data_IF_933134212104
#
_entry.id   IF_933134212104
#
_cell.length_a   1.000
_cell.length_b   1.000
_cell.length_c   1.000
_cell.angle_alpha   90.00
_cell.angle_beta   90.00
_cell.angle_gamma   90.00
#
_symmetry.space_group_name_H-M   'P 1'
#
loop_
_entity.id
_entity.type
_entity.pdbx_description
1 polymer ?
#
# COMPACT_ATOMS: atom_id res chain seq x y z
N UNK A 1 -6.16 -8.72 2.81
CA UNK A 1 -5.78 -7.42 3.95
C UNK A 1 -4.26 -8.05 4.75
N UNK A 2 -3.43 -7.57 4.31
CA UNK A 2 -1.78 -7.95 4.25
C UNK A 2 -1.16 -7.32 5.38
N UNK A 3 0.23 -7.69 5.42
CA UNK A 3 1.05 -7.00 6.96
C UNK A 3 1.90 -7.26 6.39
N UNK A 4 3.08 -6.22 5.89
CA UNK A 4 4.05 -6.50 5.42
C UNK A 4 5.16 -5.82 6.47
N UNK A 5 6.48 -6.14 6.49
CA UNK A 5 7.38 -6.55 7.72
C UNK A 5 8.41 -5.40 7.64
N UNK A 6 8.56 -4.97 6.46
CA UNK A 6 9.46 -3.55 6.43
C UNK A 6 9.25 -2.90 7.29
N UNK A 7 8.38 -1.75 7.15
CA UNK A 7 8.57 -0.95 8.45
C UNK A 7 8.80 -1.20 10.05
N UNK A 8 8.16 -2.80 10.73
CA UNK A 8 8.46 -3.77 11.46
C UNK A 8 9.62 -4.19 12.06
N UNK A 9 10.88 -4.18 10.75
CA UNK A 9 12.22 -4.81 10.91
C UNK A 9 13.09 -4.35 10.50
N UNK A 10 13.14 -4.04 9.27
CA UNK A 10 13.86 -3.63 7.92
C UNK A 10 14.30 -4.65 8.10
N UNK A 11 15.98 -4.50 7.85
CA UNK A 11 16.80 -6.10 8.00
C UNK A 11 17.40 -6.58 8.79
N UNK A 12 16.75 -6.15 10.24
CA UNK A 12 17.12 -6.81 11.22
C UNK A 12 15.98 -7.60 11.14
N UNK A 13 15.56 -9.10 11.19
CA UNK A 13 14.99 -10.03 11.30
C UNK A 13 15.33 -11.25 11.75
N UNK A 14 14.59 -12.37 12.35
CA UNK A 14 14.98 -13.83 12.55
C UNK A 14 13.55 -14.38 12.10
N UNK A 15 13.81 -15.55 11.34
CA UNK A 15 12.52 -16.38 11.50
C UNK A 15 11.79 -16.40 12.08
N UNK A 16 11.68 -16.46 13.45
CA UNK A 16 11.22 -16.48 14.83
C UNK A 16 10.41 -14.72 15.14
N UNK A 17 11.26 -13.86 14.88
CA UNK A 17 10.90 -12.33 14.68
C UNK A 17 9.85 -12.09 13.58
N UNK A 18 9.49 -12.83 12.62
CA UNK A 18 8.60 -13.12 11.99
C UNK A 18 7.14 -13.36 12.29
N UNK A 19 7.53 -14.42 12.97
CA UNK A 19 6.42 -15.80 13.27
C UNK A 19 5.86 -15.31 13.96
N UNK A 20 6.33 -14.06 15.38
CA UNK A 20 6.13 -13.59 16.43
C UNK A 20 5.14 -12.31 15.65
N UNK A 21 5.14 -11.94 14.94
CA UNK A 21 4.68 -10.49 14.31
C UNK A 21 3.52 -11.64 13.40
N UNK A 22 3.77 -12.29 13.29
CA UNK A 22 2.40 -13.13 11.62
C UNK A 22 1.30 -13.73 12.72
N UNK A 23 1.81 -14.52 13.80
CA UNK A 23 0.68 -14.61 14.95
C UNK A 23 -0.14 -13.58 15.71
N UNK A 24 0.32 -12.92 15.94
CA UNK A 24 0.21 -11.37 16.55
C UNK A 24 -0.99 -10.71 15.22
N UNK A 25 -0.73 -10.61 13.87
CA UNK A 25 -1.74 -10.42 12.88
C UNK A 25 -2.65 -11.35 12.50
N UNK A 26 -2.43 -13.09 12.94
CA UNK A 26 -3.44 -13.90 12.96
C UNK A 26 -4.67 -13.04 13.30
N UNK A 27 -4.40 -13.33 14.77
CA UNK A 27 -5.02 -12.98 15.90
C UNK A 27 -6.03 -11.87 15.76
N UNK A 28 -4.69 -10.89 15.08
CA UNK A 28 -6.19 -9.45 14.55
C UNK A 28 -6.95 -9.84 13.03
N UNK A 29 -6.84 -11.17 12.96
CA UNK A 29 -7.78 -11.51 11.37
C UNK A 29 -6.81 -11.40 10.22
N UNK A 30 -5.60 -10.55 10.15
CA UNK A 30 -5.06 -10.35 9.34
C UNK A 30 -4.63 -11.67 8.31
N UNK A 31 -4.61 -11.51 6.77
CA UNK A 31 -5.08 -12.61 5.67
C UNK A 31 -3.65 -13.34 4.62
N UNK A 32 -3.13 -12.11 5.03
CA UNK A 32 -1.44 -12.36 3.99
C UNK A 32 -0.68 -11.80 4.35
N UNK A 33 0.90 -12.73 4.93
CA UNK A 33 2.29 -11.90 5.38
C UNK A 33 2.60 -11.84 3.93
N UNK A 34 3.30 -10.83 4.13
CA UNK A 34 4.47 -10.33 3.02
C UNK A 34 5.96 -10.09 3.58
N UNK A 35 6.66 -10.94 3.31
CA UNK A 35 8.27 -10.88 3.77
C UNK A 35 8.72 -10.11 2.60
N UNK A 36 9.26 -8.49 2.95
CA UNK A 36 10.23 -7.46 2.50
C UNK A 36 11.34 -7.69 1.91
N UNK A 37 12.27 -6.95 1.76
CA UNK A 37 13.71 -6.64 0.99
C UNK A 37 14.60 -7.55 2.77
N UNK A 38 15.51 -8.66 2.00
CA UNK A 38 16.48 -9.27 3.03
C UNK A 38 16.66 -10.27 3.42
N UNK A 39 16.03 -11.28 2.83
CA UNK A 39 15.62 -12.34 2.91
C UNK A 39 16.71 -13.24 2.39
N UNK A 40 17.34 -12.84 1.11
CA UNK A 40 18.13 -13.49 0.17
C UNK A 40 19.80 -13.13 0.22
N UNK A 41 21.09 -14.01 0.22
CA UNK A 41 22.12 -13.69 -0.31
C UNK A 41 22.80 -13.10 0.82
N UNK A 42 23.30 -12.12 0.99
CA UNK A 42 23.72 -11.78 2.36
C UNK A 42 23.63 -10.06 2.33
N UNK A 43 22.39 -9.78 1.98
CA UNK A 43 21.63 -9.16 2.09
C UNK A 43 21.33 -8.45 3.61
N UNK A 44 21.87 -7.98 4.33
CA UNK A 44 21.90 -7.24 5.61
C UNK A 44 21.66 -5.77 5.24
N UNK A 45 21.62 -5.11 4.34
CA UNK A 45 21.86 -3.69 3.75
C UNK A 45 21.38 -3.36 2.54
N UNK A 46 21.40 -2.18 2.01
CA UNK A 46 21.36 -1.62 0.68
C UNK A 46 22.14 -1.85 -0.24
N UNK A 47 23.75 -2.56 0.42
CA UNK A 47 24.81 -2.33 -0.18
C UNK A 47 25.30 -3.72 -0.56
N UNK A 48 24.63 -5.08 -0.67
CA UNK A 48 25.16 -5.97 -0.85
C UNK A 48 23.41 -7.26 -1.34
N UNK A 49 24.10 -8.29 -2.19
CA UNK A 49 22.83 -9.11 -2.40
C UNK A 49 21.97 -9.54 -3.44
N UNK A 50 21.59 -7.82 -3.89
CA UNK A 50 20.85 -7.75 -4.84
C UNK A 50 20.65 -8.65 -5.96
N UNK A 51 20.22 -9.17 -6.54
CA UNK A 51 20.49 -10.12 -7.91
C UNK A 51 20.45 -11.45 -7.80
N UNK A 52 21.00 -11.55 -6.40
CA UNK A 52 21.23 -12.97 -5.66
C UNK A 52 19.96 -14.14 -5.01
N UNK A 53 19.18 -13.90 -6.12
CA UNK A 53 17.86 -14.52 -5.22
C UNK A 53 18.00 -16.43 -4.87
N UNK A 54 18.34 -16.09 -3.73
CA UNK A 54 18.84 -17.43 -2.88
C UNK A 54 18.86 -17.45 -1.35
N UNK A 55 17.61 -17.51 -0.99
CA UNK A 55 17.19 -17.50 0.39
C UNK A 55 18.73 -17.73 1.63
N UNK A 56 18.49 -16.82 2.79
CA UNK A 56 20.01 -16.62 3.25
C UNK A 56 19.56 -17.82 4.50
N UNK A 57 19.62 -18.85 4.66
CA UNK A 57 20.28 -20.00 5.79
C UNK A 57 19.79 -19.68 7.28
N UNK A 58 21.26 -18.64 7.26
CA UNK A 58 21.19 -17.40 8.75
C UNK A 58 19.65 -17.36 8.96
N UNK A 59 19.18 -16.43 8.47
CA UNK A 59 17.62 -16.23 8.64
C UNK A 59 16.59 -16.69 8.39
N UNK A 60 16.86 -17.82 7.34
CA UNK A 60 15.80 -18.76 6.95
C UNK A 60 16.21 -20.42 6.98
N UNK A 61 16.40 -21.18 7.92
CA UNK A 61 17.04 -21.83 8.25
C UNK A 61 16.39 -22.82 7.19
N UNK A 62 14.96 -23.03 7.06
CA UNK A 62 14.13 -23.82 6.40
C UNK A 62 13.89 -23.35 5.18
N UNK A 63 14.50 -21.96 4.78
CA UNK A 63 13.98 -21.64 3.45
C UNK A 63 13.02 -21.03 3.25
N UNK A 64 12.45 -20.27 1.87
CA UNK A 64 11.22 -19.79 1.89
C UNK A 64 10.11 -20.76 1.43
N UNK A 65 10.43 -22.18 1.81
CA UNK A 65 9.24 -22.86 1.94
C UNK A 65 9.06 -23.54 3.31
N UNK A 66 9.85 -23.35 3.79
CA UNK A 66 9.71 -23.83 5.62
C UNK A 66 9.07 -22.24 5.69
N UNK A 67 9.71 -21.46 5.59
CA UNK A 67 8.69 -20.05 6.51
C UNK A 67 7.15 -19.84 5.63
N UNK A 68 7.04 -20.50 3.94
CA UNK A 68 5.31 -20.37 3.71
C UNK A 68 5.06 -20.95 4.08
N UNK A 69 5.58 -22.56 4.48
CA UNK A 69 4.54 -23.69 5.79
C UNK A 69 4.12 -22.98 6.83
N UNK A 70 4.97 -23.01 7.44
CA UNK A 70 4.67 -22.07 8.75
C UNK A 70 3.77 -21.20 8.94
N UNK A 71 3.95 -20.00 7.43
CA UNK A 71 2.23 -18.86 7.29
C UNK A 71 0.89 -19.62 7.35
N UNK A 72 0.88 -20.95 6.13
CA UNK A 72 -0.23 -21.73 5.81
C UNK A 72 -0.32 -22.12 7.13
N UNK A 73 0.03 -22.44 7.80
CA UNK A 73 -0.40 -23.80 9.09
C UNK A 73 -0.70 -22.73 10.45
N UNK A 74 -0.60 -21.56 9.93
CA UNK A 74 -1.42 -20.64 10.73
C UNK A 74 -2.99 -19.62 9.93
N UNK A 75 -3.04 -20.56 9.37
CA UNK A 75 -4.17 -19.98 7.83
C UNK A 75 -4.00 -18.88 7.63
N UNK A 76 -2.84 -18.43 7.52
CA UNK A 76 -2.10 -17.22 6.63
C UNK A 76 -1.66 -17.42 5.04
N UNK A 77 -2.17 -16.69 3.80
CA UNK A 77 -1.18 -16.25 2.85
C UNK A 77 0.29 -15.93 3.34
N UNK A 78 1.07 -16.34 2.11
CA UNK A 78 2.65 -15.87 2.18
C UNK A 78 3.07 -14.98 0.86
N UNK A 79 3.46 -14.20 0.95
CA UNK A 79 3.92 -13.07 0.01
C UNK A 79 5.84 -12.64 -0.14
N UNK A 80 6.00 -12.53 -0.79
CA UNK A 80 7.52 -12.48 -1.25
C UNK A 80 7.93 -11.26 -1.78
N UNK A 81 9.28 -10.11 -1.57
CA UNK A 81 9.35 -8.76 -1.96
C UNK A 81 10.28 -9.59 -3.35
N UNK A 82 10.30 -8.76 -4.33
CA UNK A 82 11.62 -9.30 -5.12
C UNK A 82 11.68 -8.11 -5.91
N UNK A 83 13.55 -7.38 -6.63
CA UNK A 83 13.86 -6.26 -7.14
C UNK A 83 14.24 -6.54 -8.38
N UNK A 84 13.93 -7.16 -9.52
CA UNK A 84 13.99 -8.37 -10.26
C UNK A 84 15.28 -7.53 -11.27
N UNK A 85 14.88 -6.10 -11.48
CA UNK A 85 15.64 -5.62 -12.67
C UNK A 85 16.61 -4.77 -12.32
N UNK A 86 17.54 -5.19 -11.12
CA UNK A 86 18.91 -4.28 -10.23
C UNK A 86 19.41 -5.85 -9.67
N UNK A 87 20.91 -4.84 -9.58
CA UNK A 87 21.78 -5.69 -9.43
C UNK A 87 22.76 -4.99 -8.16
N UNK A 88 23.37 -5.22 -7.23
CA UNK A 88 24.65 -4.75 -6.48
C UNK A 88 25.85 -4.92 -7.12
N UNK A 89 26.66 -4.14 -7.08
CA UNK A 89 28.09 -4.29 -7.22
C UNK A 89 28.69 -5.67 -6.84
N UNK A 90 28.50 -5.55 -5.34
CA UNK A 90 28.56 -6.68 -4.35
C UNK A 90 27.45 -7.98 -4.03
N UNK A 91 27.19 -8.53 -5.36
CA UNK A 91 26.53 -9.81 -5.65
C UNK A 91 27.27 -10.75 -6.36
N UNK A 92 27.01 -11.72 -6.21
CA UNK A 92 27.53 -13.37 -7.11
C UNK A 92 27.34 -12.66 -8.27
N UNK A 93 26.02 -12.67 -8.70
CA UNK A 93 25.36 -12.27 -10.23
C UNK A 93 26.17 -11.29 -10.96
N UNK A 94 26.70 -9.92 -10.28
CA UNK A 94 27.52 -9.13 -10.91
C UNK A 94 28.91 -9.43 -11.00
N UNK A 95 29.45 -9.99 -10.12
CA UNK A 95 30.80 -10.79 -10.57
C UNK A 95 30.86 -11.58 -11.33
N UNK A 96 29.98 -12.26 -11.76
CA UNK A 96 29.72 -13.59 -12.66
C UNK A 96 29.37 -12.78 -14.06
N UNK A 97 28.54 -11.86 -14.20
CA UNK A 97 27.70 -11.30 -15.49
C UNK A 97 28.47 -9.47 -15.06
N UNK A 98 29.38 -8.84 -15.05
CA UNK A 98 29.47 -7.53 -14.90
C UNK A 98 29.17 -6.59 -16.19
N UNK A 99 28.88 -7.51 -17.69
CA UNK A 99 28.33 -6.78 -18.73
C UNK A 99 26.97 -7.19 -18.80
N UNK A 100 26.26 -7.16 -17.69
CA UNK A 100 24.69 -7.50 -18.05
C UNK A 100 23.94 -6.08 -17.23
N UNK A 101 24.45 -5.08 -17.00
CA UNK A 101 24.16 -3.72 -16.71
C UNK A 101 23.80 -2.94 -18.11
N UNK A 102 23.41 -1.70 -17.57
CA UNK A 102 22.89 -0.48 -18.70
C UNK A 102 24.64 -0.27 -17.92
N UNK A 103 25.42 -0.05 -19.05
CA UNK A 103 26.48 1.41 -19.33
C UNK A 103 26.83 1.60 -20.35
N UNK A 104 27.58 2.94 -20.58
CA UNK A 104 27.92 3.72 -21.28
C UNK A 104 29.67 3.51 -21.33
N UNK A 105 30.10 2.86 -22.20
CA UNK A 105 31.67 2.91 -22.16
C UNK A 105 32.37 4.28 -22.47
N UNK A 106 33.48 3.95 -21.58
CA UNK A 106 33.97 5.40 -20.74
C UNK A 106 33.46 6.40 -20.02
N UNK A 107 31.96 6.02 -20.03
CA UNK A 107 31.45 6.95 -18.69
C UNK A 107 31.97 6.66 -17.45
N UNK A 108 31.14 6.82 -16.32
CA UNK A 108 31.32 6.80 -14.83
C UNK A 108 29.99 5.81 -14.68
N UNK A 109 29.98 4.82 -14.48
CA UNK A 109 28.96 3.82 -13.85
C UNK A 109 28.24 4.61 -12.53
N UNK A 110 27.27 5.17 -12.37
CA UNK A 110 26.30 5.82 -11.65
C UNK A 110 25.74 4.92 -10.85
N UNK A 111 25.50 4.35 -9.41
CA UNK A 111 24.45 3.68 -9.02
C UNK A 111 23.39 4.51 -7.86
N UNK A 112 23.06 4.74 -8.14
CA UNK A 112 21.69 4.74 -6.92
C UNK A 112 21.29 3.91 -5.97
N UNK A 113 21.35 4.20 -4.75
CA UNK A 113 21.24 3.23 -3.63
C UNK A 113 22.26 1.94 -3.64
N UNK A 114 23.10 2.04 -3.95
CA UNK A 114 24.26 1.00 -4.31
C UNK A 114 24.08 -0.37 -5.31
N UNK A 115 22.98 0.28 -5.96
CA UNK A 115 22.13 -0.37 -7.19
C UNK A 115 23.28 0.14 -8.69
N UNK A 116 23.08 -1.23 -9.74
CA UNK A 116 23.19 -0.56 -10.98
C UNK A 116 21.63 -1.57 -11.36
N UNK A 117 21.48 -0.80 -12.95
CA UNK A 117 20.36 -1.87 -13.34
C UNK A 117 20.82 -2.94 -14.65
N UNK A 118 19.84 -4.09 -14.48
CA UNK A 118 19.82 -4.75 -15.47
C UNK A 118 19.80 -4.39 -16.77
N UNK A 119 20.66 -4.78 -17.68
CA UNK A 119 20.01 -4.94 -19.33
C UNK A 119 19.13 -5.66 -19.28
N UNK A 120 17.08 -5.51 -19.06
CA UNK A 120 16.53 -6.24 -19.98
C UNK A 120 16.30 -6.11 -21.29
N UNK A 121 16.89 -5.07 -21.99
CA UNK A 121 16.77 -5.40 -23.23
C UNK A 121 17.94 -6.77 -23.96
N UNK A 122 18.02 -7.07 -23.20
CA UNK A 122 19.01 -8.57 -23.33
C UNK A 122 18.05 -9.99 -22.85
N UNK A 123 17.87 -11.10 -24.06
CA UNK A 123 17.00 -11.64 -23.28
C UNK A 123 17.63 -12.64 -22.62
N UNK A 124 18.37 -13.09 -22.59
CA UNK A 124 19.49 -13.89 -21.61
C UNK A 124 19.22 -13.44 -20.15
N UNK A 125 19.21 -11.94 -19.86
CA UNK A 125 19.19 -11.22 -18.56
C UNK A 125 17.89 -11.55 -18.18
N UNK A 126 16.85 -11.54 -19.17
CA UNK A 126 15.58 -11.78 -18.77
C UNK A 126 15.29 -13.54 -18.14
N UNK A 127 15.62 -14.30 -19.03
CA UNK A 127 15.53 -15.87 -18.85
C UNK A 127 16.27 -16.38 -17.72
N UNK A 128 17.36 -15.83 -17.55
CA UNK A 128 18.13 -15.94 -16.28
C UNK A 128 17.52 -15.68 -14.97
N UNK A 129 16.78 -14.25 -14.71
CA UNK A 129 16.10 -13.71 -13.85
C UNK A 129 14.36 -14.48 -13.67
N UNK A 130 14.22 -14.91 -14.87
CA UNK A 130 12.80 -15.80 -14.68
C UNK A 130 13.36 -17.27 -14.25
N UNK A 131 13.95 -17.94 -14.63
CA UNK A 131 14.47 -19.12 -13.74
C UNK A 131 14.88 -19.33 -12.39
N UNK A 132 15.16 -18.03 -11.82
CA UNK A 132 15.48 -17.62 -10.53
C UNK A 132 14.58 -18.00 -9.80
N UNK A 133 13.53 -16.78 -10.15
CA UNK A 133 12.32 -16.93 -9.69
C UNK A 133 11.07 -17.99 -9.68
N UNK A 134 11.13 -18.53 -10.79
CA UNK A 134 10.25 -19.98 -11.18
C UNK A 134 10.79 -20.46 -10.14
N UNK A 135 12.28 -21.18 -10.06
CA UNK A 135 12.92 -21.75 -8.81
C UNK A 135 12.25 -21.73 -7.25
N UNK A 136 12.16 -19.90 -6.85
CA UNK A 136 11.41 -19.88 -5.69
C UNK A 136 9.92 -20.22 -5.66
N UNK A 137 9.19 -19.73 -6.71
CA UNK A 137 7.84 -19.93 -6.74
C UNK A 137 7.30 -21.08 -6.90
N UNK A 138 8.03 -22.05 -7.11
CA UNK A 138 7.71 -23.21 -7.85
C UNK A 138 8.31 -24.24 -6.52
N UNK A 139 9.17 -23.31 -5.61
CA UNK A 139 9.50 -24.46 -4.35
C UNK A 139 8.68 -23.88 -2.73
N UNK A 140 7.51 -23.01 -3.06
CA UNK A 140 7.17 -22.67 -2.21
C UNK A 140 5.99 -21.84 -2.55
N UNK A 141 4.49 -22.17 -1.02
CA UNK A 141 3.16 -21.57 -1.36
C UNK A 141 3.39 -20.31 -1.28
N UNK A 142 3.54 -19.29 -2.12
CA UNK A 142 3.82 -18.35 -2.27
C UNK A 142 2.48 -17.68 -3.69
N UNK A 143 1.66 -16.92 -2.74
CA UNK A 143 0.24 -16.10 -3.43
C UNK A 143 0.39 -14.68 -3.66
N UNK A 144 1.64 -13.91 -3.18
CA UNK A 144 1.47 -12.85 -3.62
C UNK A 144 3.56 -12.48 -4.16
N UNK A 145 3.20 -11.75 -5.01
CA UNK A 145 4.48 -10.69 -4.97
C UNK A 145 4.61 -9.06 -4.95
N UNK A 146 5.25 -8.43 -4.14
CA UNK A 146 6.02 -6.95 -3.92
C UNK A 146 7.26 -6.90 -5.27
N UNK A 147 6.73 -6.25 -6.45
CA UNK A 147 7.71 -6.35 -7.31
C UNK A 147 8.30 -4.71 -7.78
N UNK A 148 9.47 -4.67 -7.18
CA UNK A 148 10.07 -3.23 -6.95
C UNK A 148 11.03 -2.80 -7.77
N UNK A 149 11.41 -1.49 -7.95
CA UNK A 149 12.20 -1.08 -8.71
C UNK A 149 12.88 0.39 -7.71
N UNK A 150 13.63 0.13 -7.38
CA UNK A 150 14.07 1.31 -6.11
C UNK A 150 15.41 2.35 -7.02
N UNK A 151 15.72 2.02 -8.46
CA UNK A 151 16.74 2.86 -9.16
C UNK A 151 16.31 3.42 -10.72
N UNK A 152 16.73 4.83 -11.17
CA UNK A 152 16.15 5.09 -12.00
C UNK A 152 17.22 4.51 -12.83
N UNK A 153 16.89 4.73 -14.23
CA UNK A 153 17.69 4.40 -15.29
C UNK A 153 18.66 5.83 -15.25
N UNK A 154 20.19 5.76 -15.56
CA UNK A 154 20.73 7.00 -15.77
C UNK A 154 21.70 6.61 -16.83
N UNK A 155 22.54 5.85 -17.20
CA UNK A 155 23.41 5.47 -18.57
C UNK A 155 22.37 4.62 -19.39
N UNK A 156 21.92 5.16 -20.16
CA UNK A 156 20.57 4.21 -21.32
C UNK A 156 21.95 3.68 -22.04
N UNK A 157 22.37 2.61 -21.99
CA UNK A 157 23.42 2.39 -23.14
C UNK A 157 23.61 0.45 -22.79
N UNK A 158 23.21 0.00 -23.55
CA UNK A 158 23.10 -1.50 -24.12
C UNK A 158 24.40 -1.80 -24.34
N UNK A 159 25.44 -2.92 -24.00
CA UNK A 159 26.39 -3.33 -25.12
C UNK A 159 26.15 -4.33 -25.95
N UNK A 160 24.79 -4.96 -25.43
CA UNK A 160 24.44 -5.70 -26.48
C UNK A 160 23.68 -5.28 -27.71
N UNK A 161 23.80 -3.53 -27.82
CA UNK A 161 23.11 -3.08 -29.00
C UNK A 161 24.18 -2.44 -30.39
N UNK A 162 24.18 -2.52 -30.96
CA UNK A 162 24.88 -1.65 -32.18
C UNK A 162 24.85 -0.09 -31.72
N UNK A 163 25.51 0.79 -32.08
CA UNK A 163 25.82 2.12 -31.60
C UNK A 163 24.82 3.11 -32.77
N UNK A 164 24.00 2.49 -33.74
CA UNK A 164 22.56 3.38 -34.24
C UNK A 164 21.67 2.56 -33.71
N UNK A 165 21.67 1.89 -32.63
CA UNK A 165 20.20 0.99 -32.37
C UNK A 165 20.11 1.89 -30.67
N UNK A 166 21.20 2.02 -30.38
CA UNK A 166 21.42 3.08 -28.90
C UNK A 166 19.65 3.18 -28.20
N UNK A 167 19.25 4.62 -29.29
CA UNK A 167 17.77 5.08 -29.30
C UNK A 167 16.69 4.33 -28.80
N UNK A 168 16.63 2.35 -28.91
CA UNK A 168 16.19 2.03 -28.53
C UNK A 168 16.04 1.28 -27.28
N UNK A 169 17.20 1.51 -26.65
CA UNK A 169 17.67 0.39 -25.16
C UNK A 169 16.04 0.72 -24.10
N UNK A 170 15.55 2.18 -23.95
CA UNK A 170 14.80 2.00 -23.22
C UNK A 170 13.54 1.57 -23.70
N UNK A 171 12.66 1.65 -24.89
CA UNK A 171 11.90 0.86 -25.10
C UNK A 171 12.21 -0.63 -24.87
N UNK A 172 13.25 -1.61 -25.47
CA UNK A 172 13.09 -2.95 -25.11
C UNK A 172 13.68 -3.08 -23.60
N UNK A 173 13.74 -2.19 -22.96
CA UNK A 173 14.08 -2.83 -21.70
C UNK A 173 12.99 -2.49 -20.96
N UNK A 174 11.73 -2.08 -21.80
CA UNK A 174 10.31 -1.95 -21.13
C UNK A 174 9.68 -3.27 -21.71
N UNK A 175 10.03 -3.91 -22.54
CA UNK A 175 9.74 -4.90 -23.66
C UNK A 175 10.46 -6.25 -22.76
N UNK A 176 11.32 -6.20 -22.03
CA UNK A 176 11.80 -6.57 -21.55
C UNK A 176 11.28 -7.10 -20.08
N UNK A 177 10.62 -6.52 -19.75
CA UNK A 177 10.37 -6.11 -18.01
C UNK A 177 8.96 -7.05 -18.23
N UNK A 178 8.01 -6.54 -19.72
CA UNK A 178 6.70 -7.25 -19.90
C UNK A 178 7.01 -8.53 -20.06
N UNK A 179 8.15 -8.84 -20.91
CA UNK A 179 8.29 -10.72 -20.84
C UNK A 179 8.13 -11.39 -19.92
N UNK A 180 9.23 -10.49 -18.59
CA UNK A 180 9.00 -11.38 -17.79
C UNK A 180 8.18 -11.56 -16.64
N UNK A 181 6.69 -10.27 -16.78
CA UNK A 181 5.90 -10.61 -16.19
C UNK A 181 4.93 -11.35 -17.07
N UNK A 182 5.05 -11.35 -18.19
CA UNK A 182 4.02 -12.20 -19.05
C UNK A 182 4.45 -13.69 -18.23
N UNK A 183 5.76 -14.07 -18.86
CA UNK A 183 6.14 -15.78 -18.53
C UNK A 183 5.83 -15.98 -17.09
N UNK A 184 6.01 -15.04 -15.95
CA UNK A 184 5.63 -15.26 -14.99
C UNK A 184 4.14 -15.39 -14.11
N UNK A 185 3.23 -14.74 -15.07
CA UNK A 185 1.65 -14.15 -14.56
C UNK A 185 1.26 -15.62 -15.75
N UNK A 186 1.70 -16.42 -16.45
CA UNK A 186 1.40 -17.03 -17.48
C UNK A 186 1.68 -18.85 -16.30
N UNK A 187 2.85 -18.54 -15.36
CA UNK A 187 3.51 -19.54 -14.74
C UNK A 187 2.69 -19.80 -13.67
N UNK A 188 2.48 -18.99 -13.12
CA UNK A 188 1.83 -18.94 -11.70
C UNK A 188 0.65 -17.48 -11.61
N UNK A 189 -0.70 -18.11 -12.37
CA UNK A 189 -2.02 -17.43 -12.58
C UNK A 189 -2.29 -16.91 -10.79
N UNK A 190 -2.07 -17.82 -10.01
CA UNK A 190 -2.90 -17.65 -8.57
C UNK A 190 -1.96 -16.39 -7.72
N UNK A 191 -0.80 -16.22 -8.54
CA UNK A 191 -0.10 -15.04 -7.41
C UNK A 191 -0.44 -13.81 -7.89
N UNK A 192 -0.95 -13.08 -6.93
CA UNK A 192 -1.00 -11.83 -7.32
C UNK A 192 0.49 -10.66 -7.22
N UNK A 193 0.31 -9.70 -8.50
CA UNK A 193 1.80 -8.84 -8.21
C UNK A 193 1.35 -7.88 -7.77
N UNK A 194 2.37 -7.21 -6.97
CA UNK A 194 1.84 -5.63 -6.80
C UNK A 194 3.28 -4.93 -7.55
N UNK A 195 3.35 -4.36 -8.19
CA UNK A 195 4.34 -2.82 -8.27
C UNK A 195 4.30 -1.90 -7.82
N UNK A 196 5.85 -1.67 -7.59
CA UNK A 196 6.60 -0.64 -6.42
C UNK A 196 7.30 -0.15 -7.65
N UNK A 197 8.00 1.34 -7.45
CA UNK A 197 9.23 1.97 -7.53
C UNK A 197 9.42 2.72 -7.12
N UNK A 198 10.27 2.82 -5.75
CA UNK A 198 9.92 3.48 -4.92
C UNK A 198 8.78 4.04 -3.99
N UNK A 199 7.77 3.42 -4.19
CA UNK A 199 6.67 3.50 -4.35
C UNK A 199 6.33 3.92 -5.61
N UNK A 200 5.11 5.25 -6.36
CA UNK A 200 4.33 4.95 -7.17
C UNK A 200 5.50 5.38 -8.47
N UNK A 201 6.42 5.76 -9.21
CA UNK A 201 7.53 5.74 -9.51
C UNK A 201 7.16 5.21 -11.11
N UNK A 202 6.41 4.46 -10.88
CA UNK A 202 6.49 3.29 -12.20
C UNK A 202 4.99 2.69 -12.36
N UNK A 203 3.95 4.11 -11.66
CA UNK A 203 2.77 3.72 -11.44
C UNK A 203 1.80 4.19 -13.08
N UNK A 204 1.68 2.90 -13.67
CA UNK A 204 0.98 3.10 -15.00
C UNK A 204 0.05 2.39 -15.93
N UNK A 205 -0.50 2.29 -16.77
CA UNK A 205 -1.48 1.65 -17.49
C UNK A 205 -0.49 0.14 -17.67
N UNK A 206 0.32 0.23 -18.57
CA UNK A 206 0.97 -1.35 -18.72
C UNK A 206 1.52 -2.19 -17.52
N UNK A 207 1.85 -1.54 -16.31
CA UNK A 207 2.11 -2.13 -15.42
C UNK A 207 1.06 -2.70 -14.47
N UNK A 208 0.01 -2.16 -14.52
CA UNK A 208 -1.30 -2.66 -14.00
C UNK A 208 -1.83 -3.46 -15.27
N UNK A 209 -1.74 -3.83 -16.51
CA UNK A 209 -1.96 -5.27 -17.08
C UNK A 209 -1.50 -6.25 -16.62
N UNK A 210 -0.34 -6.28 -15.90
CA UNK A 210 0.10 -7.37 -15.14
C UNK A 210 0.12 -7.45 -13.70
N UNK A 211 0.69 -6.62 -13.14
CA UNK A 211 0.17 -5.84 -11.70
C UNK A 211 -0.51 -5.24 -10.99
N UNK A 212 -2.36 -5.91 -10.94
CA UNK A 212 -3.21 -4.91 -10.63
C UNK A 212 -3.32 -4.22 -9.67
N UNK A 213 -2.63 -3.93 -8.68
CA UNK A 213 -2.14 -3.31 -7.89
C UNK A 213 -0.95 -2.74 -7.62
N UNK A 214 -0.50 -1.50 -7.37
CA UNK A 214 0.91 -0.21 -7.20
C UNK A 214 0.57 0.34 -5.79
N UNK A 215 2.07 -0.11 -5.17
CA UNK A 215 2.54 0.97 -4.22
C UNK A 215 2.89 1.85 -4.42
N UNK A 216 1.65 2.92 -3.62
CA UNK A 216 1.61 4.18 -4.68
C UNK A 216 2.70 5.89 -3.80
N UNK A 217 3.22 5.07 -2.90
CA UNK A 217 4.29 5.76 -2.19
C UNK A 217 4.78 4.69 -0.85
N UNK A 218 5.98 5.19 -0.98
CA UNK A 218 6.91 4.79 0.41
C UNK A 218 6.75 5.60 1.67
N UNK A 219 6.15 6.85 1.26
CA UNK A 219 5.74 7.98 2.64
C UNK A 219 4.09 7.67 3.23
N UNK A 220 4.64 6.25 4.24
CA UNK A 220 3.61 5.92 4.73
C UNK A 220 2.92 7.07 5.97
N UNK A 221 2.92 8.10 6.37
CA UNK A 221 2.29 9.35 6.79
C UNK A 221 1.06 9.13 6.85
N UNK A 222 0.27 9.22 7.27
CA UNK A 222 -1.34 9.45 7.03
C UNK A 222 -1.74 10.77 6.42
N UNK A 223 -1.22 12.27 7.37
CA UNK A 223 -1.66 12.82 6.61
C UNK A 223 -1.61 13.47 5.21
N UNK A 224 0.05 12.86 4.75
CA UNK A 224 0.69 13.04 3.23
C UNK A 224 -0.31 12.35 2.92
N UNK A 225 -0.41 10.70 3.11
CA UNK A 225 -1.20 9.74 2.40
C UNK A 225 -2.84 10.52 1.86
N UNK A 226 -3.41 10.94 2.78
CA UNK A 226 -4.57 12.12 2.12
C UNK A 226 -4.07 12.67 0.57
N UNK A 227 -3.22 13.11 1.01
CA UNK A 227 -2.82 13.81 -0.55
C UNK A 227 -2.49 13.53 -1.66
N UNK A 228 -1.48 12.10 -1.12
CA UNK A 228 -0.84 10.83 -2.17
C UNK A 228 -2.40 10.11 -2.80
N UNK A 229 -3.30 9.85 -2.11
CA UNK A 229 -3.98 8.77 -2.69
C UNK A 229 -5.51 9.37 -3.51
N UNK A 230 -5.40 10.66 -2.98
CA UNK A 230 -6.22 11.97 -3.50
C UNK A 230 -5.76 12.24 -4.60
N UNK A 231 -4.41 12.69 -5.02
CA UNK A 231 -3.94 13.02 -6.52
C UNK A 231 -3.65 11.55 -7.13
N UNK A 232 -3.24 10.82 -6.45
CA UNK A 232 -3.61 9.33 -7.60
C UNK A 232 -4.57 9.24 -8.25
N UNK A 233 -5.92 9.16 -7.03
CA UNK A 233 -7.29 9.34 -7.34
C UNK A 233 -7.95 9.74 -8.75
N UNK A 234 -6.87 10.63 -9.28
CA UNK A 234 -7.14 11.38 -10.57
C UNK A 234 -7.17 10.53 -12.10
N UNK A 235 -6.00 9.87 -11.82
CA UNK A 235 -5.64 8.48 -12.52
C UNK A 235 -6.12 7.19 -12.97
N UNK A 236 -6.16 6.66 -11.38
CA UNK A 236 -6.25 5.36 -11.17
C UNK A 236 -7.37 4.85 -10.23
N UNK A 237 -7.66 3.88 -10.26
CA UNK A 237 -8.82 3.26 -9.47
C UNK A 237 -8.17 3.43 -8.07
N UNK A 238 -8.85 3.85 -6.98
CA UNK A 238 -8.52 3.27 -5.38
C UNK A 238 -8.25 2.14 -5.37
N UNK A 239 -9.27 0.55 -6.17
CA UNK A 239 -9.02 -0.49 -5.94
C UNK A 239 -7.44 -0.92 -6.55
N UNK A 240 -6.64 -0.22 -7.11
CA UNK A 240 -5.66 -0.22 -7.60
C UNK A 240 -4.07 -0.08 -6.54
N UNK A 241 -4.53 0.97 -5.57
CA UNK A 241 -3.63 1.58 -4.62
C UNK A 241 -3.57 0.91 -3.64
N UNK A 242 -2.21 0.62 -3.40
CA UNK A 242 -1.52 0.13 -1.94
C UNK A 242 -1.55 1.17 -1.21
N UNK A 243 -2.48 0.79 0.14
CA UNK A 243 -2.73 1.75 1.09
C UNK A 243 -2.10 1.27 2.54
N UNK A 244 -1.24 1.31 2.99
CA UNK A 244 -1.13 0.50 4.65
C UNK A 244 -1.16 1.56 5.88
N UNK A 245 -1.55 0.96 6.80
CA UNK A 245 -1.67 1.43 8.10
C UNK A 245 -0.30 1.07 8.79
N UNK A 246 0.53 2.30 9.24
CA UNK A 246 2.21 2.53 9.66
C UNK A 246 1.74 2.63 11.37
N UNK A 247 3.76 2.93 11.83
CA UNK A 247 3.68 2.85 12.97
C UNK A 247 3.60 4.59 13.13
N UNK A 248 3.55 4.83 14.59
CA UNK A 248 3.43 6.33 15.08
C UNK A 248 4.48 6.26 16.28
N UNK A 249 5.45 7.39 16.36
CA UNK A 249 5.92 8.10 14.99
C UNK A 249 6.18 7.63 13.69
N UNK A 250 6.23 8.42 12.45
CA UNK A 250 6.04 7.60 11.31
C UNK A 250 7.49 8.15 10.86
N UNK A 251 7.97 6.78 10.71
CA UNK A 251 9.71 6.94 10.35
C UNK A 251 9.97 8.22 9.41
N UNK A 252 10.00 8.39 8.47
CA UNK A 252 10.17 9.06 7.66
C UNK A 252 9.86 10.80 7.74
N UNK A 253 8.80 10.78 8.59
CA UNK A 253 8.29 12.77 8.98
C UNK A 253 8.37 12.70 10.57
N UNK A 254 8.36 11.42 11.05
CA UNK A 254 8.52 11.30 12.98
C UNK A 254 7.28 12.03 13.30
N UNK A 255 5.90 12.04 12.49
CA UNK A 255 4.91 13.02 12.39
C UNK A 255 4.01 11.85 13.71
N UNK A 256 3.55 12.06 14.95
CA UNK A 256 2.44 11.01 15.46
C UNK A 256 0.91 11.17 14.68
N UNK A 257 0.27 10.35 14.36
CA UNK A 257 -1.13 10.30 13.88
C UNK A 257 -2.23 9.27 14.91
N UNK A 258 -3.19 9.68 15.52
CA UNK A 258 -4.47 8.49 15.62
C UNK A 258 -4.47 7.31 15.01
N UNK A 259 -4.51 6.23 15.65
CA UNK A 259 -4.36 4.41 15.07
C UNK A 259 -5.53 4.56 13.92
N UNK A 260 -6.57 5.58 14.56
CA UNK A 260 -7.90 5.57 13.46
C UNK A 260 -7.66 6.47 12.85
N UNK A 261 -6.71 7.32 12.65
CA UNK A 261 -6.94 8.36 11.31
C UNK A 261 -5.97 7.51 10.21
N UNK A 262 -4.88 6.76 10.75
CA UNK A 262 -4.01 6.09 10.45
C UNK A 262 -5.07 5.08 9.16
N UNK A 263 -5.85 4.07 10.03
CA UNK A 263 -6.63 3.06 9.26
C UNK A 263 -8.01 3.74 8.61
N UNK A 264 -8.43 4.68 8.98
CA UNK A 264 -9.73 5.67 8.02
C UNK A 264 -8.79 6.47 6.87
N UNK A 265 -7.51 6.70 6.54
CA UNK A 265 -6.48 6.93 5.24
C UNK A 265 -6.45 5.74 4.25
N UNK A 266 -6.04 4.18 4.96
CA UNK A 266 -5.77 3.56 4.53
C UNK A 266 -7.14 2.66 3.95
N UNK A 267 -8.01 2.76 4.61
CA UNK A 267 -9.54 1.89 4.19
C UNK A 267 -9.65 2.57 2.86
N UNK A 268 -9.44 3.03 2.42
CA UNK A 268 -9.90 3.82 0.44
C UNK A 268 -8.39 3.09 -0.66
N UNK A 269 -8.46 2.13 -0.30
CA UNK A 269 -7.31 1.47 -1.06
C UNK A 269 -7.05 -0.43 -0.90
N UNK A 270 -5.84 -0.74 -1.57
CA UNK A 270 -5.56 -1.83 -1.22
C UNK A 270 -5.09 -1.87 0.23
N UNK A 271 -5.94 -2.82 1.37
CA UNK A 271 -5.60 -2.00 2.88
C UNK A 271 -4.55 -3.01 3.46
N UNK A 272 -3.88 -2.81 3.91
CA UNK A 272 -2.81 -3.21 5.13
C UNK A 272 -2.28 -2.73 6.18
N UNK A 273 -1.03 -3.53 6.19
CA UNK A 273 -0.35 -2.85 8.25
C UNK A 273 0.88 -2.82 7.28
N UNK A 274 1.83 -2.08 7.96
CA UNK A 274 3.23 -1.84 7.90
C UNK A 274 3.96 -1.60 9.25
N UNK A 275 3.93 -2.49 10.41
CA UNK A 275 4.34 -2.06 11.77
C UNK A 275 4.28 -3.49 12.10
N UNK A 276 4.73 -3.63 13.19
CA UNK A 276 4.91 -4.20 14.59
C UNK A 276 3.91 -4.27 15.31
N UNK A 277 3.16 -5.34 14.89
CA UNK A 277 1.84 -4.87 15.86
C UNK A 277 1.58 -5.75 17.55
N UNK A 278 3.10 -6.09 17.96
CA UNK A 278 3.37 -6.57 19.05
C UNK A 278 4.08 -5.27 19.77
N UNK A 279 3.98 -4.27 19.50
CA UNK A 279 4.37 -2.78 19.83
C UNK A 279 3.26 -2.09 20.27
N UNK A 280 2.27 -2.87 19.73
CA UNK A 280 0.97 -1.81 20.18
C UNK A 280 0.66 -2.35 21.37
N UNK A 281 0.09 -1.24 22.35
CA UNK A 281 -0.95 -1.39 23.69
C UNK A 281 -2.27 -2.69 23.21
N UNK A 282 -2.68 -3.52 24.32
CA UNK A 282 -3.98 -4.24 24.22
C UNK A 282 -5.10 -3.72 23.51
N UNK A 283 -5.14 -2.21 23.76
CA UNK A 283 -6.66 -1.48 23.61
C UNK A 283 -5.80 -0.98 21.88
N UNK A 284 -5.06 -0.27 21.52
CA UNK A 284 -4.89 -0.67 20.10
C UNK A 284 -4.75 -1.99 19.25
N UNK A 285 -4.35 -3.23 19.76
CA UNK A 285 -4.78 -4.34 18.98
C UNK A 285 -6.02 -4.70 19.14
N UNK A 286 -6.58 -4.38 19.90
CA UNK A 286 -8.26 -4.48 19.78
C UNK A 286 -8.75 -3.80 18.84
N UNK A 287 -8.42 -2.12 19.17
CA UNK A 287 -8.40 -1.24 17.30
C UNK A 287 -8.43 -1.81 16.07
N UNK A 288 -7.00 -2.79 15.79
CA UNK A 288 -6.58 -2.94 14.49
C UNK A 288 -7.24 -4.50 14.63
N UNK A 289 -7.96 -5.61 15.33
CA UNK A 289 -9.23 -6.50 15.13
C UNK A 289 -10.23 -5.71 14.75
N UNK A 290 -11.02 -4.30 15.06
CA UNK A 290 -12.62 -3.58 14.47
C UNK A 290 -11.67 -3.15 13.11
N UNK A 291 -11.08 -2.79 12.62
CA UNK A 291 -10.25 -2.60 11.79
C UNK A 291 -10.15 -3.13 10.58
N UNK A 292 -9.56 -4.25 10.98
CA UNK A 292 -10.04 -5.81 10.01
C UNK A 292 -10.79 -6.37 10.03
N UNK A 293 -12.27 -6.07 11.05
CA UNK A 293 -13.51 -6.29 10.40
C UNK A 293 -14.10 -5.45 9.51
N UNK A 294 -13.59 -4.49 10.22
CA UNK A 294 -14.61 -3.21 9.11
C UNK A 294 -14.58 -3.50 8.17
N UNK A 295 -12.76 -3.69 6.99
CA UNK A 295 -12.43 -3.75 6.14
C UNK A 295 -13.09 -5.07 5.39
N UNK A 296 -12.90 -6.12 6.26
CA UNK A 296 -13.60 -7.49 5.62
C UNK A 296 -14.84 -7.04 5.63
N UNK A 297 -15.72 -6.56 6.10
CA UNK A 297 -16.99 -5.81 5.82
C UNK A 297 -17.30 -5.49 4.56
N UNK A 298 -16.62 -3.85 4.24
CA UNK A 298 -16.46 -3.11 3.54
C UNK A 298 -15.44 -3.11 2.45
N UNK A 299 -14.65 -3.94 1.77
CA UNK A 299 -13.87 -4.58 1.01
C UNK A 299 -14.26 -4.25 -0.16
N UNK A 300 -15.89 -5.17 -0.78
CA UNK A 300 -16.40 -5.39 -1.78
C UNK A 300 -17.23 -3.73 -2.05
N UNK A 301 -17.73 -2.93 -1.49
CA UNK A 301 -18.13 -1.22 -1.63
C UNK A 301 -16.34 -0.82 -2.37
N UNK A 302 -15.70 -0.85 -1.55
CA UNK A 302 -14.88 0.28 -1.59
C UNK A 302 -13.82 -0.51 -2.62
N UNK A 303 -13.82 -1.54 -3.28
CA UNK A 303 -13.20 -2.23 -4.35
C UNK A 303 -13.65 -1.78 -5.68
N UNK A 304 -15.32 -2.04 -6.02
CA UNK A 304 -16.20 -1.49 -7.08
C UNK A 304 -17.83 -0.90 -6.93
N UNK A 305 -17.43 -0.02 -5.80
CA UNK A 305 -18.26 0.96 -5.72
C UNK A 305 -17.87 1.93 -6.51
N UNK A 306 -18.50 3.53 -6.49
CA UNK A 306 -18.21 4.50 -7.77
C UNK A 306 -17.04 5.43 -6.49
N UNK A 307 -16.05 5.73 -6.80
CA UNK A 307 -15.41 6.94 -5.90
C UNK A 307 -15.68 8.72 -6.37
N UNK A 308 -16.08 9.04 -5.80
CA UNK A 308 -15.97 10.56 -5.19
C UNK A 308 -15.40 11.54 -5.04
N UNK A 309 -14.27 12.20 -5.34
CA UNK A 309 -13.68 13.12 -4.55
C UNK A 309 -14.52 14.59 -4.24
N UNK A 310 -14.88 15.11 -2.57
CA UNK A 310 -15.85 15.54 -2.31
C UNK A 310 -15.27 16.86 -2.33
N UNK A 311 -13.82 16.88 -1.34
CA UNK A 311 -13.02 17.60 -0.59
C UNK A 311 -11.80 17.83 -1.09
N UNK A 312 -11.00 18.74 -1.67
CA UNK A 312 -9.49 18.58 -1.81
C UNK A 312 -8.73 18.92 -0.71
N UNK A 313 -7.58 18.17 -0.35
CA UNK A 313 -6.42 18.32 0.56
C UNK A 313 -5.78 19.51 0.42
N UNK A 314 -5.59 20.11 -1.15
CA UNK A 314 -4.89 21.44 -1.52
C UNK A 314 -5.56 22.25 -1.17
N UNK A 315 -6.55 22.44 -0.89
CA UNK A 315 -7.65 23.92 -0.74
C UNK A 315 -7.48 23.99 0.50
N UNK A 316 -7.49 23.29 1.44
CA UNK A 316 -6.80 23.81 3.44
C UNK A 316 -6.58 22.65 4.01
N UNK A 317 -7.27 22.40 5.35
CA UNK A 317 -6.56 21.25 6.21
C UNK A 317 -7.86 20.25 6.24
N UNK A 318 -8.58 20.49 5.70
CA UNK A 318 -9.95 19.32 5.52
C UNK A 318 -9.68 18.44 4.29
N UNK A 319 -10.33 17.24 4.19
CA UNK A 319 -10.18 16.59 3.06
C UNK A 319 -11.60 15.73 3.13
N UNK A 320 -12.05 14.97 1.97
CA UNK A 320 -13.20 13.89 1.98
C UNK A 320 -13.38 13.69 0.94
N UNK A 321 -13.35 12.14 0.53
CA UNK A 321 -13.75 11.14 -0.66
C UNK A 321 -14.80 10.41 -0.14
N UNK A 322 -15.74 9.86 -0.47
CA UNK A 322 -16.48 8.68 -0.45
C UNK A 322 -16.61 7.55 -1.79
N UNK A 323 -17.09 6.25 -1.23
CA UNK A 323 -17.47 5.34 -2.24
C UNK A 323 -19.28 5.14 -2.30
N UNK A 324 -19.66 4.80 -3.17
CA UNK A 324 -20.83 4.54 -3.77
C UNK A 324 -21.34 3.06 -4.24
N UNK A 325 -22.00 2.07 -3.48
CA UNK A 325 -22.47 1.14 -4.29
C UNK A 325 -23.12 1.77 -5.71
N UNK A 326 -22.87 0.35 -6.46
CA UNK A 326 -23.87 0.50 -7.78
C UNK A 326 -25.13 0.77 -7.98
N UNK A 327 -25.52 0.08 -6.86
CA UNK A 327 -27.22 0.34 -6.36
C UNK A 327 -27.58 1.42 -5.85
N UNK A 328 -26.58 2.41 -5.19
CA UNK A 328 -26.87 3.47 -4.62
C UNK A 328 -27.32 3.46 -2.95
N UNK A 329 -27.45 2.00 -2.62
CA UNK A 329 -27.74 1.95 -1.61
C UNK A 329 -27.08 1.37 -0.07
N UNK A 330 -26.13 1.46 -0.62
CA UNK A 330 -25.02 1.56 0.56
C UNK A 330 -23.39 2.51 -0.23
N UNK A 331 -23.08 3.59 0.79
CA UNK A 331 -21.92 4.32 0.86
C UNK A 331 -20.52 4.68 1.96
N UNK A 332 -19.78 4.74 1.53
CA UNK A 332 -19.04 4.98 2.44
C UNK A 332 -17.94 6.50 2.70
N UNK A 333 -18.30 7.17 4.01
CA UNK A 333 -17.53 9.02 3.08
C UNK A 333 -16.33 8.95 4.37
N UNK A 334 -15.23 9.07 3.90
CA UNK A 334 -13.80 9.49 4.73
C UNK A 334 -13.74 10.99 4.26
N UNK A 335 -13.91 11.81 5.69
CA UNK A 335 -13.41 12.61 6.60
C UNK A 335 -12.22 13.00 7.31
N UNK A 336 -11.40 13.88 6.79
CA UNK A 336 -10.11 14.79 7.56
C UNK A 336 -9.95 15.50 7.65
N UNK A 337 -9.39 15.83 8.81
CA UNK A 337 -8.39 17.12 8.98
C UNK A 337 -7.26 17.09 9.54
N UNK A 338 -6.36 17.75 8.98
CA UNK A 338 -5.16 18.01 9.06
C UNK A 338 -4.98 18.82 10.35
N UNK A 339 -5.00 19.89 10.32
CA UNK A 339 -4.59 21.03 11.67
C UNK A 339 -6.27 21.83 11.74
N UNK A 340 -6.45 22.11 13.39
CA UNK A 340 -7.32 23.07 13.69
C UNK A 340 -6.88 24.68 13.80
N UNK A 341 -8.19 24.82 13.08
CA UNK A 341 -7.95 26.26 12.82
C UNK A 341 -8.53 27.07 14.32
N UNK A 342 -8.59 28.25 14.83
CA UNK A 342 -8.80 28.85 15.78
C UNK A 342 -10.66 29.20 15.72
N UNK A 343 -11.56 29.18 15.86
CA UNK A 343 -12.85 29.67 16.13
C UNK A 343 -13.47 29.08 14.96
N UNK A 344 -13.51 27.68 14.61
CA UNK A 344 -13.85 27.12 13.26
C UNK A 344 -14.95 27.23 13.06
N UNK A 345 -16.01 27.42 12.02
CA UNK A 345 -17.44 27.24 11.67
C UNK A 345 -17.60 26.06 11.46
N UNK A 346 -19.28 25.81 11.69
CA UNK A 346 -19.85 25.01 10.94
C UNK A 346 -19.37 24.39 9.88
N UNK A 347 -19.28 23.59 9.22
CA UNK A 347 -18.56 22.95 7.78
C UNK A 347 -20.27 22.07 7.71
N UNK A 348 -20.38 22.24 6.19
CA UNK A 348 -21.10 20.85 5.93
C UNK A 348 -20.31 20.14 4.43
N UNK A 349 -20.41 18.82 4.76
CA UNK A 349 -19.86 17.98 3.16
C UNK A 349 -20.64 17.55 2.87
N UNK A 350 -20.94 18.22 1.31
CA UNK A 350 -21.94 17.36 0.74
C UNK A 350 -21.46 16.62 -0.06
N UNK A 351 -22.27 15.79 -0.27
CA UNK A 351 -21.91 14.13 -0.71
C UNK A 351 -22.53 13.89 -2.05
N UNK A 352 -22.24 12.90 -2.88
CA UNK A 352 -22.51 12.62 -3.97
C UNK A 352 -22.74 11.47 -4.75
N UNK A 353 -23.62 11.46 -5.37
CA UNK A 353 -23.64 9.75 -6.13
C UNK A 353 -25.10 9.33 -5.49
N UNK A 354 -25.83 9.85 -3.74
CA UNK A 354 -26.57 8.87 -3.72
C UNK A 354 -27.93 9.17 -4.32
N UNK A 355 -29.12 8.35 -4.35
CA UNK A 355 -30.07 8.16 -4.80
C UNK A 355 -31.09 9.44 -4.15
N UNK A 356 -31.46 10.07 -4.63
CA UNK A 356 -32.31 11.48 -4.07
C UNK A 356 -33.62 10.94 -3.40
N UNK A 357 -33.80 9.82 -3.42
CA UNK A 357 -35.80 9.44 -3.19
C UNK A 357 -35.32 8.74 -1.76
N UNK A 358 -33.67 7.94 -2.07
CA UNK A 358 -33.30 7.06 -0.73
C UNK A 358 -33.60 7.73 0.44
N UNK A 359 -34.23 7.33 1.38
CA UNK A 359 -34.01 7.79 2.85
C UNK A 359 -32.97 6.69 3.44
N UNK A 360 -31.37 7.40 3.93
CA UNK A 360 -30.11 6.63 4.14
C UNK A 360 -29.92 7.14 6.18
N UNK A 361 -29.73 6.04 6.75
CA UNK A 361 -29.58 5.88 8.00
C UNK A 361 -27.88 5.79 8.09
N UNK A 362 -27.61 7.33 8.81
CA UNK A 362 -25.58 7.59 8.51
C UNK A 362 -26.30 7.21 10.08
N UNK A 363 -24.71 6.54 10.04
CA UNK A 363 -23.89 5.94 11.34
C UNK A 363 -22.46 6.57 11.07
N UNK A 364 -21.79 6.91 12.29
CA UNK A 364 -20.10 7.30 12.59
C UNK A 364 -19.24 5.98 12.86
N UNK A 365 -18.60 5.66 12.41
CA UNK A 365 -17.82 4.35 12.47
C UNK A 365 -17.11 4.89 14.04
N UNK A 366 -17.42 4.03 14.81
CA UNK A 366 -16.56 4.32 16.14
C UNK A 366 -16.29 5.15 16.97
N UNK A 367 -17.37 4.96 18.00
CA UNK A 367 -16.93 5.94 18.90
C UNK A 367 -15.85 5.43 20.26
N UNK A 368 -14.73 6.17 19.42
CA UNK A 368 -14.03 5.80 20.60
C UNK A 368 -13.33 6.51 21.82
N UNK A 369 -14.24 7.88 21.74
CA UNK A 369 -14.18 8.99 22.77
C UNK A 369 -15.89 8.23 23.87
N UNK A 370 -15.66 8.24 24.82
CA UNK A 370 -16.51 8.44 25.66
C UNK A 370 -17.06 9.21 26.34
N UNK A 371 -18.53 9.58 25.72
CA UNK A 371 -18.97 10.98 26.02
C UNK A 371 -20.39 11.04 24.74
N UNK A 372 -20.98 11.77 25.15
CA UNK A 372 -21.97 12.38 23.81
C UNK A 372 -21.20 13.59 22.79
N UNK A 373 -21.32 12.29 21.48
CA UNK A 373 -20.41 13.14 20.95
C UNK A 373 -21.17 14.05 19.78
N UNK A 374 -20.46 15.02 19.25
CA UNK A 374 -21.16 15.79 18.14
C UNK A 374 -21.37 15.24 16.78
N UNK A 375 -20.83 13.95 17.22
CA UNK A 375 -21.09 13.07 15.70
C UNK A 375 -22.89 12.70 15.77
N UNK A 376 -23.54 12.35 16.97
CA UNK A 376 -25.11 12.35 16.63
C UNK A 376 -25.58 13.41 16.02
N UNK A 377 -25.39 14.65 15.77
CA UNK A 377 -25.73 15.63 14.32
C UNK A 377 -25.94 15.24 13.59
N UNK A 378 -25.36 14.75 12.98
CA UNK A 378 -25.30 13.65 11.66
C UNK A 378 -25.34 12.27 11.54
N UNK A 379 -25.70 11.59 12.70
CA UNK A 379 -26.43 10.54 12.68
C UNK A 379 -27.79 10.54 12.43
N UNK A 380 -28.04 9.65 12.12
CA UNK A 380 -29.84 9.60 11.80
C UNK A 380 -30.08 9.39 10.40
N UNK A 381 -31.58 9.57 10.27
CA UNK A 381 -32.27 9.52 8.88
C UNK A 381 -32.03 10.61 8.22
N UNK A 382 -31.77 10.84 6.71
CA UNK A 382 -31.66 11.63 5.99
C UNK A 382 -31.78 11.10 4.99
N UNK A 383 -32.55 12.22 3.78
CA UNK A 383 -32.62 11.81 2.45
C UNK A 383 -31.40 12.23 1.69
N UNK A 384 -31.60 11.17 0.46
CA UNK A 384 -30.27 11.62 -0.21
C UNK A 384 -29.96 12.72 -1.01
N UNK A 385 -31.47 13.48 -1.58
CA UNK A 385 -31.26 14.58 -1.95
C UNK A 385 -30.59 15.81 -0.84
N UNK A 386 -30.88 15.61 -0.02
CA UNK A 386 -30.56 16.65 1.66
C UNK A 386 -28.83 16.40 2.24
N UNK A 387 -28.67 14.74 1.63
CA UNK A 387 -27.20 14.79 1.94
C UNK A 387 -26.31 15.40 1.33
N UNK A 388 -27.15 15.51 -0.66
CA UNK A 388 -26.30 16.18 -1.78
C UNK A 388 -26.42 17.41 -1.41
N UNK A 389 -27.48 18.21 -1.13
CA UNK A 389 -27.59 19.71 -1.55
C UNK A 389 -27.37 20.70 -0.27
N UNK A 390 -27.81 19.96 1.31
CA UNK A 390 -27.06 20.31 2.53
C UNK A 390 -26.32 19.93 2.64
N UNK A 391 -26.19 18.87 2.70
CA UNK A 391 -25.02 18.02 3.31
C UNK A 391 -24.68 17.55 4.71
N UNK A 392 -23.87 16.88 5.35
CA UNK A 392 -23.42 16.26 6.64
C UNK A 392 -23.19 17.22 7.34
N UNK A 393 -23.01 17.77 8.28
CA UNK A 393 -22.40 18.75 9.59
C UNK A 393 -21.28 17.82 9.57
N UNK A 394 -19.68 18.39 9.52
CA UNK A 394 -18.79 17.49 9.87
C UNK A 394 -18.11 18.28 10.97
N UNK A 395 -18.18 19.36 11.52
CA UNK A 395 -17.36 20.13 12.47
C UNK A 395 -18.41 20.06 13.64
N UNK A 396 -17.86 20.14 14.96
CA UNK A 396 -18.58 20.58 16.24
C UNK A 396 -18.21 21.86 16.39
N UNK A 397 -19.37 22.68 15.86
CA UNK A 397 -19.02 24.23 16.45
C UNK A 397 -18.67 24.66 18.04
N UNK A 398 -18.41 25.84 18.05
CA UNK A 398 -17.37 26.20 19.42
C UNK A 398 -18.54 26.83 20.35
N UNK A 399 -19.66 26.06 20.33
CA UNK A 399 -20.39 26.37 21.24
C UNK A 399 -20.08 25.65 22.80
N UNK A 400 -19.79 26.68 23.92
CA UNK A 400 -19.13 26.30 25.22
C UNK A 400 -19.98 25.18 26.09
N UNK A 401 -20.94 24.65 25.54
CA UNK A 401 -21.80 23.98 25.70
C UNK A 401 -21.14 22.37 25.69
N UNK A 402 -20.12 22.26 24.79
CA UNK A 402 -19.67 20.96 24.68
C UNK A 402 -18.00 20.79 25.60
N UNK A 403 -18.10 20.62 27.05
CA UNK A 403 -17.01 20.99 27.79
C UNK A 403 -16.44 19.05 27.10
N UNK A 404 -16.08 18.91 26.94
CA UNK A 404 -15.05 17.66 26.78
C UNK A 404 -14.81 16.99 25.16
N UNK A 405 -15.16 17.41 23.80
CA UNK A 405 -15.21 17.63 22.67
C UNK A 405 -13.89 18.32 22.25
N UNK A 406 -12.64 18.27 22.21
CA UNK A 406 -11.30 18.65 22.06
C UNK A 406 -11.60 18.54 20.36
N UNK A 407 -11.63 19.47 19.65
CA UNK A 407 -10.85 19.09 18.08
C UNK A 407 -9.87 19.21 18.10
N UNK A 408 -8.66 18.51 17.72
CA UNK A 408 -7.54 17.92 17.59
C UNK A 408 -7.12 17.58 16.43
N UNK A 409 -5.77 18.14 15.78
CA UNK A 409 -5.13 17.79 14.54
C UNK A 409 -5.42 16.50 14.39
N UNK A 410 -5.13 16.00 12.69
CA UNK A 410 -5.07 14.66 12.72
C UNK A 410 -6.16 14.39 13.22
N UNK A 411 -7.41 14.71 12.99
CA UNK A 411 -8.63 14.38 13.08
C UNK A 411 -9.17 13.34 11.78
N UNK A 412 -10.01 12.21 12.14
CA UNK A 412 -11.04 11.60 10.89
C UNK A 412 -12.04 10.89 11.21
N UNK A 413 -13.15 10.68 10.05
CA UNK A 413 -13.77 10.00 10.85
C UNK A 413 -14.61 9.67 9.41
N UNK A 414 -15.28 8.18 9.68
CA UNK A 414 -15.93 6.94 8.60
C UNK A 414 -17.62 7.28 8.88
N UNK A 415 -17.82 7.63 7.67
CA UNK A 415 -19.67 8.02 7.37
C UNK A 415 -20.08 6.64 6.58
N UNK A 416 -20.97 5.72 7.69
CA UNK A 416 -21.48 4.60 6.96
C UNK A 416 -23.01 5.25 6.75
N UNK A 417 -23.79 4.86 5.43
CA UNK A 417 -24.53 4.92 4.95
C UNK A 417 -25.33 4.01 4.29
N UNK A 418 -26.33 3.43 4.96
CA UNK A 418 -27.32 2.64 4.29
C UNK A 418 -28.31 3.29 4.02
N UNK A 419 -29.02 2.45 2.99
CA UNK A 419 -30.58 3.36 3.06
C UNK A 419 -31.39 2.03 3.19
N UNK A 420 -33.08 2.56 3.97
CA UNK A 420 -33.63 2.02 4.39
C UNK A 420 -34.16 0.93 3.15
N UNK A 421 -34.65 -0.38 3.57
CA UNK A 421 -35.27 -1.38 3.00
C UNK A 421 -37.19 -0.56 2.78
N UNK A 422 -37.29 0.12 1.73
CA UNK A 422 -39.15 -0.12 1.97
C UNK A 422 -39.93 -1.30 1.61
#
# INVERSE_FOLDING_TARGET
>A
ILINNWEATYFDFTEDKLLEIAEKARECGVELFVLDDGWFGRRSSEHSGLGDWIANPERLPDGIAGLAQRMEDRGMKFGLWFEPEMVNPDSDLYRAHPDWILSAPGYRRSHGRYQYVLDFSRREVVDHIFGMMVKILSGAKVSYVKWDMNRSITECYSAALPADRQGEVYHRYILGVYDLYEKLTERFPHVLFESCASGGGRFDPGMLYYAPQAWTSDDTDAVERVKIQYGTSYCYPISSMGSHVSIAPNHQLNRSTPLRTRANTAYFGTFGYELNLNLLSEGEQAQVKEQVCFMKKYRRLIQFGTFYRLQSPFDGNTAAWMVVSGDRREALVGWYRTLVGVNMPYTRLRLQGLDPGLEYHVEVQGSYVEGPSVHEAAAGMHYGDELMYLGLITTDGSSGENEGLQSCDFDSRIYILKANDR
#
